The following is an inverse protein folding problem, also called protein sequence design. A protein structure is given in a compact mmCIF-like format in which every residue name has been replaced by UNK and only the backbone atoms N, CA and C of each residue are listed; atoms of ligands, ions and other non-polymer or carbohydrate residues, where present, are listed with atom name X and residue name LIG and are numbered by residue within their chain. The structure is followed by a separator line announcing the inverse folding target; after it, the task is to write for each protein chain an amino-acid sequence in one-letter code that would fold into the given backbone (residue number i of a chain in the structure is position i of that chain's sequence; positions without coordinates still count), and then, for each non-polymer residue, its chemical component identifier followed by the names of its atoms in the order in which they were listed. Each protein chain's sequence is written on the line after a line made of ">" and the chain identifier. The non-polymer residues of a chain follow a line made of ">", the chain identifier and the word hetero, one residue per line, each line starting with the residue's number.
data_IF_432288912870
#
_entry.id   IF_432288912870
#
_cell.length_a   1.000
_cell.length_b   1.000
_cell.length_c   1.000
_cell.angle_alpha   90.00
_cell.angle_beta   90.00
_cell.angle_gamma   90.00
#
_symmetry.space_group_name_H-M   'P 1'
#
loop_
_entity.id
_entity.type
_entity.pdbx_description
1 polymer ?
#
# COMPACT_ATOMS: atom_id res chain seq x y z
N UNK A 1 -18.35 -54.45 19.23
CA UNK A 1 -18.89 -53.75 18.85
C UNK A 1 -18.75 -54.09 16.83
N UNK A 2 -19.74 -54.48 16.38
CA UNK A 2 -19.06 -55.00 14.69
C UNK A 2 -19.42 -53.36 14.38
N UNK A 3 -18.19 -52.57 14.22
CA UNK A 3 -18.46 -51.16 13.46
C UNK A 3 -17.89 -51.36 11.96
N UNK A 4 -19.13 -51.11 11.04
CA UNK A 4 -18.92 -51.33 9.78
C UNK A 4 -18.18 -50.14 9.44
N UNK A 5 -16.95 -50.53 8.44
CA UNK A 5 -15.93 -49.52 8.27
C UNK A 5 -16.23 -48.32 7.13
N UNK A 6 -17.27 -49.21 6.63
CA UNK A 6 -16.98 -48.31 5.08
C UNK A 6 -18.08 -47.23 5.61
N UNK A 7 -19.19 -46.90 6.57
CA UNK A 7 -20.24 -46.30 6.91
C UNK A 7 -19.59 -45.20 7.99
N UNK A 8 -17.97 -45.64 8.19
CA UNK A 8 -17.21 -44.60 8.84
C UNK A 8 -16.36 -43.91 7.79
N UNK A 9 -16.07 -44.52 6.84
CA UNK A 9 -14.96 -43.93 5.82
C UNK A 9 -15.64 -42.76 4.92
N UNK A 10 -17.75 -43.04 4.81
CA UNK A 10 -18.29 -42.30 4.68
C UNK A 10 -18.51 -40.73 5.16
N UNK A 11 -19.01 -41.25 6.36
CA UNK A 11 -18.86 -40.06 7.49
C UNK A 11 -17.67 -39.20 7.00
N UNK A 12 -16.12 -39.33 6.89
CA UNK A 12 -15.35 -38.32 7.26
C UNK A 12 -15.31 -38.19 5.74
N UNK A 13 -15.48 -38.83 5.01
CA UNK A 13 -15.56 -38.05 3.53
C UNK A 13 -16.38 -36.91 3.41
N UNK A 14 -17.59 -36.95 4.10
CA UNK A 14 -19.00 -36.13 3.87
C UNK A 14 -18.08 -34.76 4.53
N UNK A 15 -17.82 -34.90 5.78
CA UNK A 15 -16.99 -34.43 6.85
C UNK A 15 -16.42 -33.39 6.40
N UNK A 16 -15.15 -34.32 5.16
CA UNK A 16 -14.33 -33.57 4.67
C UNK A 16 -14.94 -32.49 3.64
N UNK A 17 -15.81 -32.64 2.65
CA UNK A 17 -16.34 -32.42 1.73
C UNK A 17 -17.37 -31.02 2.32
N UNK A 18 -17.95 -30.76 3.79
CA UNK A 18 -18.21 -30.17 4.53
C UNK A 18 -17.33 -28.90 4.76
N UNK A 19 -16.30 -29.53 5.42
CA UNK A 19 -15.09 -28.54 5.96
C UNK A 19 -14.77 -27.78 4.45
N UNK A 20 -14.48 -28.60 3.38
CA UNK A 20 -14.20 -27.33 1.88
C UNK A 20 -14.78 -26.23 1.73
N UNK A 21 -16.45 -26.82 1.68
CA UNK A 21 -17.23 -26.09 1.35
C UNK A 21 -17.51 -24.66 2.37
N UNK A 22 -17.21 -25.10 3.63
CA UNK A 22 -17.60 -23.68 4.14
C UNK A 22 -16.28 -23.19 4.34
N UNK A 23 -14.83 -23.50 3.95
CA UNK A 23 -13.57 -23.00 3.72
C UNK A 23 -14.16 -21.85 3.06
N UNK A 24 -14.67 -22.22 1.88
CA UNK A 24 -14.86 -21.81 0.11
C UNK A 24 -16.27 -20.64 0.35
N UNK A 25 -16.91 -19.97 1.09
CA UNK A 25 -17.62 -19.47 1.28
C UNK A 25 -17.47 -18.31 2.90
N UNK A 26 -16.20 -18.63 3.96
CA UNK A 26 -16.34 -17.81 5.21
C UNK A 26 -14.38 -16.68 4.41
N UNK A 27 -14.76 -15.69 5.44
CA UNK A 27 -13.54 -15.11 4.86
C UNK A 27 -12.99 -14.70 6.26
N UNK A 28 -11.61 -14.33 6.50
CA UNK A 28 -10.70 -13.96 7.56
C UNK A 28 -11.20 -14.37 9.04
N UNK A 29 -12.20 -13.28 9.64
CA UNK A 29 -12.40 -13.96 11.53
C UNK A 29 -13.07 -15.36 11.18
N UNK A 30 -14.13 -15.49 10.56
CA UNK A 30 -14.77 -16.10 10.79
C UNK A 30 -14.29 -17.63 10.48
N UNK A 31 -13.34 -17.86 9.31
CA UNK A 31 -12.77 -19.19 9.55
C UNK A 31 -12.13 -19.23 10.83
N UNK A 32 -11.35 -18.41 11.06
CA UNK A 32 -10.41 -18.98 12.73
C UNK A 32 -11.49 -19.29 13.68
N UNK A 33 -12.93 -18.79 13.46
CA UNK A 33 -13.63 -19.32 14.85
C UNK A 33 -14.73 -20.75 14.11
N UNK A 34 -14.63 -20.75 12.55
CA UNK A 34 -15.18 -21.90 12.32
C UNK A 34 -14.45 -22.89 13.07
N UNK A 35 -12.68 -22.97 12.05
CA UNK A 35 -11.98 -24.08 12.83
C UNK A 35 -11.51 -24.33 14.19
N UNK A 36 -11.78 -23.48 14.94
CA UNK A 36 -11.92 -23.68 16.22
C UNK A 36 -13.09 -24.60 16.85
N UNK A 37 -14.28 -24.00 16.38
CA UNK A 37 -15.56 -24.86 16.72
C UNK A 37 -15.65 -26.30 16.08
N UNK A 38 -15.16 -26.72 15.10
CA UNK A 38 -14.31 -27.79 14.37
C UNK A 38 -13.39 -28.18 15.01
N UNK A 39 -12.33 -28.07 15.80
CA UNK A 39 -11.43 -28.84 16.01
C UNK A 39 -12.51 -28.97 17.60
N UNK A 40 -12.94 -28.17 18.55
CA UNK A 40 -14.38 -28.41 19.28
C UNK A 40 -15.01 -29.76 19.48
N UNK A 41 -15.62 -30.11 18.25
CA UNK A 41 -16.74 -30.97 17.82
C UNK A 41 -15.97 -31.93 17.63
N UNK A 42 -14.69 -31.92 16.97
CA UNK A 42 -13.85 -33.20 16.76
C UNK A 42 -13.47 -33.57 17.97
N UNK A 43 -13.22 -32.69 19.20
CA UNK A 43 -13.17 -33.70 20.32
C UNK A 43 -14.46 -34.06 21.23
N UNK A 44 -15.30 -33.40 21.14
CA UNK A 44 -16.09 -33.87 21.56
C UNK A 44 -16.86 -35.11 21.17
N UNK A 45 -16.95 -35.13 20.16
CA UNK A 45 -17.20 -36.73 19.10
C UNK A 45 -15.99 -37.94 19.45
N UNK A 46 -14.75 -37.36 19.73
CA UNK A 46 -13.33 -38.42 19.89
C UNK A 46 -13.67 -38.99 21.14
N UNK A 47 -13.87 -38.10 22.16
CA UNK A 47 -14.13 -38.20 23.53
C UNK A 47 -15.51 -39.37 23.69
N UNK A 48 -16.20 -39.03 23.56
CA UNK A 48 -18.00 -39.79 23.10
C UNK A 48 -17.39 -41.34 22.59
N UNK A 49 -16.61 -41.01 21.16
CA UNK A 49 -16.05 -42.37 20.54
C UNK A 49 -15.15 -42.88 21.16
N UNK A 50 -13.54 -42.58 21.82
CA UNK A 50 -12.90 -43.53 22.99
C UNK A 50 -13.25 -43.59 24.47
N UNK A 51 -14.69 -43.20 24.77
CA UNK A 51 -14.94 -43.07 26.21
C UNK A 51 -14.22 -44.75 27.20
N UNK A 52 -14.12 -45.45 26.44
CA UNK A 52 -13.38 -46.31 26.91
C UNK A 52 -11.94 -46.57 26.77
N UNK A 53 -11.44 -45.95 26.51
CA UNK A 53 -9.90 -46.07 25.23
C UNK A 53 -9.43 -44.81 26.05
N UNK A 54 -8.96 -44.37 27.70
CA UNK A 54 -7.90 -43.77 27.71
C UNK A 54 -6.63 -43.18 27.01
N UNK A 55 -5.69 -43.91 26.74
CA UNK A 55 -4.71 -43.61 25.61
C UNK A 55 -5.19 -43.37 24.53
N UNK A 56 -6.15 -43.60 23.74
CA UNK A 56 -6.22 -42.82 22.42
C UNK A 56 -7.05 -41.11 22.60
N UNK A 57 -7.48 -41.36 23.40
CA UNK A 57 -8.08 -39.93 24.16
C UNK A 57 -7.24 -38.78 24.20
N UNK A 58 -6.01 -39.51 25.18
CA UNK A 58 -5.19 -38.56 25.35
C UNK A 58 -4.01 -38.07 24.32
N UNK A 59 -3.82 -38.86 23.86
CA UNK A 59 -2.76 -38.97 22.02
C UNK A 59 -3.82 -38.02 21.24
N UNK A 60 -5.73 -38.18 21.36
CA UNK A 60 -6.09 -37.14 20.30
C UNK A 60 -5.83 -36.02 20.90
N UNK A 61 -6.43 -35.35 21.94
CA UNK A 61 -5.87 -34.24 22.79
C UNK A 61 -4.80 -33.41 22.76
N UNK A 62 -3.46 -34.12 22.96
CA UNK A 62 -2.47 -33.60 22.49
C UNK A 62 -2.21 -33.04 21.09
N UNK A 63 -2.65 -34.33 20.14
CA UNK A 63 -2.34 -33.75 18.48
C UNK A 63 -3.27 -32.64 18.58
N UNK A 64 -4.29 -32.43 19.05
CA UNK A 64 -5.35 -31.79 18.45
C UNK A 64 -5.63 -30.34 19.34
N UNK A 65 -4.94 -29.88 21.08
CA UNK A 65 -4.74 -29.28 21.45
C UNK A 65 -3.09 -28.34 21.72
N UNK A 66 -2.08 -29.28 21.61
CA UNK A 66 -0.72 -28.84 21.15
C UNK A 66 -0.52 -28.65 19.75
N UNK A 67 -0.15 -29.95 18.58
CA UNK A 67 0.25 -29.70 17.46
C UNK A 67 -0.04 -28.96 16.58
N UNK A 68 -1.55 -29.30 16.54
CA UNK A 68 -2.90 -28.63 15.20
C UNK A 68 -3.10 -27.14 15.67
N UNK A 69 -3.36 -27.01 16.68
CA UNK A 69 -3.54 -25.36 17.20
C UNK A 69 -2.46 -24.58 17.15
N UNK A 70 -1.31 -25.24 17.43
CA UNK A 70 -0.15 -24.42 16.94
C UNK A 70 0.82 -24.22 15.81
N UNK A 71 0.03 -25.07 15.23
CA UNK A 71 0.37 -24.85 13.69
C UNK A 71 -0.26 -23.67 12.73
N UNK A 72 -1.65 -23.81 13.34
CA UNK A 72 -2.51 -22.61 12.92
C UNK A 72 -1.89 -21.60 13.29
N UNK A 73 -2.18 -21.42 14.60
CA UNK A 73 -1.38 -19.93 15.00
C UNK A 73 -0.32 -19.66 14.50
N UNK A 74 0.78 -20.47 14.23
CA UNK A 74 1.80 -20.16 13.70
C UNK A 74 1.57 -19.84 11.36
N UNK A 75 0.55 -20.62 11.23
CA UNK A 75 0.24 -20.02 9.77
C UNK A 75 -0.08 -18.80 9.97
N UNK A 76 -1.07 -18.59 10.75
CA UNK A 76 -1.99 -17.04 11.07
C UNK A 76 -0.64 -16.11 11.07
N UNK A 77 0.02 -15.91 11.98
CA UNK A 77 1.17 -14.77 11.74
C UNK A 77 1.55 -14.95 11.04
N UNK A 78 2.39 -16.06 9.87
CA UNK A 78 2.95 -15.73 8.54
C UNK A 78 2.01 -15.15 7.68
N UNK A 79 0.77 -14.80 7.83
CA UNK A 79 -0.18 -14.06 6.82
C UNK A 79 -0.15 -13.13 7.10
N UNK A 80 -0.52 -12.96 8.14
CA UNK A 80 -0.44 -11.81 9.05
C UNK A 80 0.92 -10.40 8.57
N UNK A 81 2.02 -11.14 9.00
CA UNK A 81 3.20 -10.21 8.99
C UNK A 81 3.06 -10.05 7.41
N UNK A 82 3.08 -11.18 6.09
CA UNK A 82 2.90 -10.95 4.83
C UNK A 82 2.18 -9.65 4.32
N UNK A 83 0.49 -9.95 5.05
CA UNK A 83 -0.24 -8.43 4.43
C UNK A 83 0.18 -7.37 5.24
N UNK A 84 0.87 -7.37 6.58
CA UNK A 84 1.01 -6.32 7.15
C UNK A 84 2.62 -5.35 6.20
N UNK A 85 3.80 -6.35 5.41
CA UNK A 85 5.10 -5.85 4.85
C UNK A 85 4.29 -5.56 3.55
N UNK A 86 3.17 -6.31 2.91
CA UNK A 86 2.59 -5.81 1.62
C UNK A 86 1.97 -4.50 2.05
N UNK A 87 0.76 -3.96 2.81
CA UNK A 87 0.35 -3.06 3.23
C UNK A 87 1.36 -1.44 3.17
N UNK A 88 2.22 -1.72 4.16
CA UNK A 88 3.70 -0.89 4.43
C UNK A 88 4.18 -0.55 2.27
N UNK A 89 4.64 -1.36 1.82
CA UNK A 89 5.38 -1.26 0.61
C UNK A 89 4.21 -0.75 0.07
N UNK A 90 2.88 -1.06 -0.09
CA UNK A 90 2.10 -0.33 -1.03
C UNK A 90 1.55 1.36 -0.19
N UNK A 91 1.92 1.60 0.84
CA UNK A 91 1.62 2.93 1.62
C UNK A 91 2.80 3.38 1.11
N UNK A 92 4.26 3.26 1.62
CA UNK A 92 5.47 3.91 1.05
C UNK A 92 5.29 4.37 -0.35
N UNK A 93 5.71 3.74 -1.35
CA UNK A 93 4.89 3.30 -2.71
C UNK A 93 3.85 4.63 -3.19
N UNK A 94 2.73 4.72 -2.87
CA UNK A 94 1.51 5.48 -2.85
C UNK A 94 2.17 6.84 -2.03
N UNK A 95 2.44 7.40 -0.82
CA UNK A 95 3.21 8.31 -0.29
C UNK A 95 4.32 8.81 -1.57
N UNK A 96 5.15 8.26 -1.80
CA UNK A 96 6.53 8.71 -2.69
C UNK A 96 6.00 9.33 -4.09
N UNK A 97 5.01 8.39 -4.88
CA UNK A 97 5.04 9.31 -6.02
C UNK A 97 3.44 10.17 -5.66
N UNK A 98 2.50 10.09 -4.92
CA UNK A 98 2.10 11.64 -4.62
C UNK A 98 2.79 12.72 -4.11
N UNK A 99 3.74 12.70 -3.23
CA UNK A 99 4.09 13.72 -2.52
C UNK A 99 5.54 14.30 -3.82
N UNK A 100 6.09 13.37 -4.31
CA UNK A 100 6.77 13.68 -5.56
C UNK A 100 5.79 14.25 -6.58
N UNK A 101 4.87 14.05 -7.27
CA UNK A 101 4.09 14.27 -8.18
C UNK A 101 3.82 15.53 -7.73
N UNK A 102 2.87 16.05 -6.35
CA UNK A 102 2.54 17.28 -6.02
C UNK A 102 3.89 18.07 -5.60
N UNK A 103 4.93 17.67 -5.25
CA UNK A 103 6.12 18.75 -5.53
C UNK A 103 6.55 19.23 -6.48
N UNK A 104 6.19 18.32 -7.44
CA UNK A 104 6.79 19.31 -8.74
C UNK A 104 5.82 19.92 -9.58
N UNK A 105 4.84 19.73 -9.30
CA UNK A 105 3.47 20.50 -9.97
C UNK A 105 3.73 21.74 -8.82
N UNK A 106 3.80 21.76 -8.00
CA UNK A 106 3.65 22.92 -7.48
C UNK A 106 4.74 24.02 -7.32
N UNK A 107 6.30 23.25 -7.75
CA UNK A 107 7.46 23.75 -7.72
C UNK A 107 7.57 24.41 -9.12
N UNK A 108 6.94 23.68 -10.15
CA UNK A 108 6.95 24.33 -11.51
C UNK A 108 6.33 25.13 -11.44
N UNK A 109 4.79 25.22 -10.60
CA UNK A 109 3.54 26.66 -11.52
C UNK A 109 4.36 27.96 -10.57
N UNK A 110 4.82 27.53 -9.21
CA UNK A 110 5.10 28.71 -8.17
C UNK A 110 7.02 29.09 -9.09
N UNK A 111 7.30 28.34 -9.54
CA UNK A 111 8.74 28.71 -10.71
C UNK A 111 8.54 29.41 -11.76
N UNK A 112 7.64 29.17 -12.53
CA UNK A 112 6.68 29.60 -13.70
C UNK A 112 6.30 31.34 -13.23
N UNK A 113 5.36 31.20 -12.02
CA UNK A 113 4.66 32.43 -11.98
C UNK A 113 5.44 33.10 -11.22
N UNK A 114 6.40 33.03 -10.31
CA UNK A 114 7.49 33.97 -10.02
C UNK A 114 8.70 34.73 -11.05
N UNK A 115 9.27 33.51 -12.18
CA UNK A 115 10.19 33.76 -13.02
C UNK A 115 9.59 34.60 -14.18
N UNK A 116 8.32 34.16 -14.45
CA UNK A 116 7.32 35.59 -15.63
C UNK A 116 7.19 37.02 -14.34
N UNK A 117 6.54 36.99 -13.36
CA UNK A 117 6.88 38.23 -12.98
C UNK A 117 7.88 39.51 -12.81
N UNK A 118 8.90 38.23 -12.43
CA UNK A 118 10.47 39.23 -12.30
C UNK A 118 11.36 39.10 -13.72
N UNK A 119 10.56 38.46 -14.63
CA UNK A 119 11.20 39.02 -16.00
C UNK A 119 10.54 40.05 -16.50
N UNK A 120 8.91 39.96 -16.16
CA UNK A 120 8.29 41.22 -16.58
C UNK A 120 8.60 42.53 -16.03
N UNK A 121 8.69 42.20 -15.13
CA UNK A 121 9.14 43.87 -14.20
C UNK A 121 10.66 44.29 -14.52
N UNK A 122 11.51 43.25 -14.43
CA UNK A 122 12.77 43.82 -15.17
C UNK A 122 12.65 44.11 -16.43
N UNK A 123 11.76 43.68 -17.17
CA UNK A 123 11.56 44.27 -18.94
C UNK A 123 11.19 45.51 -18.96
N UNK A 124 9.68 45.70 -17.94
CA UNK A 124 9.33 47.21 -17.74
C UNK A 124 10.36 47.87 -16.99
N UNK A 125 11.09 47.82 -16.18
CA UNK A 125 12.12 48.83 -15.76
C UNK A 125 13.32 48.93 -17.03
N UNK A 126 13.92 48.07 -17.31
CA UNK A 126 14.67 48.63 -18.77
C UNK A 126 13.68 49.33 -19.93
N UNK A 127 12.58 49.03 -20.07
CA UNK A 127 11.70 50.02 -21.28
C UNK A 127 11.86 51.69 -20.50
N UNK A 128 11.51 51.20 -19.48
CA UNK A 128 11.30 52.95 -18.85
C UNK A 128 12.36 53.61 -18.70
N UNK A 129 14.13 52.77 -18.71
CA UNK A 129 14.91 53.88 -18.54
C UNK A 129 15.67 54.17 -20.06
N UNK A 130 15.35 53.08 -21.31
CA UNK A 130 15.18 53.07 -22.74
C UNK A 130 14.76 54.31 -23.03
N UNK A 131 13.23 54.88 -22.48
CA UNK A 131 12.28 55.58 -23.27
C UNK A 131 13.33 57.24 -22.56
N UNK A 132 13.74 56.69 -20.90
CA UNK A 132 14.32 57.99 -20.91
C UNK A 132 15.60 58.56 -21.32
N UNK A 133 16.57 57.54 -21.55
CA UNK A 133 17.94 58.26 -22.31
C UNK A 133 17.39 58.39 -24.10
N UNK A 134 16.29 58.34 -24.11
CA UNK A 134 15.81 58.81 -25.47
C UNK A 134 16.20 57.54 -26.57
N UNK A 135 17.00 56.07 -26.53
CA UNK A 135 17.39 55.00 -26.98
C UNK A 135 15.75 54.24 -27.92
N UNK A 136 14.90 54.95 -28.48
CA UNK A 136 13.92 54.13 -29.14
C UNK A 136 14.32 53.83 -30.23
N UNK A 137 15.25 53.41 -31.11
CA UNK A 137 15.92 52.59 -31.88
C UNK A 137 15.83 50.91 -30.82
N UNK A 138 16.71 50.84 -29.60
CA UNK A 138 16.75 50.03 -29.08
C UNK A 138 15.56 49.09 -28.28
N UNK A 139 14.69 49.55 -27.96
CA UNK A 139 13.36 48.84 -27.44
C UNK A 139 12.85 48.25 -28.17
N UNK A 140 12.47 48.31 -29.93
CA UNK A 140 12.33 47.33 -30.45
C UNK A 140 12.85 45.88 -30.56
N UNK A 141 14.40 46.00 -30.74
CA UNK A 141 15.75 45.17 -30.17
C UNK A 141 15.55 44.35 -29.24
N UNK A 142 14.79 44.79 -27.93
CA UNK A 142 14.95 44.24 -26.54
C UNK A 142 13.94 43.48 -26.24
N UNK A 143 12.45 43.65 -26.94
CA UNK A 143 11.54 42.50 -27.04
C UNK A 143 12.01 41.75 -28.02
N UNK A 144 12.95 42.00 -29.03
CA UNK A 144 12.81 40.73 -30.29
C UNK A 144 14.10 40.10 -30.32
N UNK A 145 15.26 40.67 -29.42
CA UNK A 145 16.10 40.17 -29.40
C UNK A 145 16.95 39.40 -28.17
N UNK A 146 17.03 38.11 -27.48
CA UNK A 146 17.20 38.18 -25.90
C UNK A 146 18.94 38.26 -25.70
N UNK A 147 19.81 38.40 -26.87
CA UNK A 147 20.77 38.71 -26.70
C UNK A 147 21.13 40.32 -26.49
N UNK A 148 20.64 41.07 -27.06
CA UNK A 148 20.65 42.50 -27.21
C UNK A 148 19.58 42.95 -25.66
N UNK A 149 18.23 42.27 -25.26
CA UNK A 149 18.10 42.43 -23.71
C UNK A 149 18.88 41.97 -22.38
N UNK A 150 20.01 40.93 -22.61
CA UNK A 150 20.64 40.22 -21.87
C UNK A 150 21.97 41.35 -21.98
N UNK A 151 22.76 42.07 -22.73
CA UNK A 151 23.60 43.39 -22.65
C UNK A 151 22.96 44.64 -22.17
N UNK A 152 21.93 44.93 -22.34
CA UNK A 152 21.26 46.70 -21.51
C UNK A 152 21.16 46.25 -20.56
N UNK A 153 20.73 44.80 -20.00
CA UNK A 153 20.25 44.38 -18.97
C UNK A 153 21.51 44.57 -17.79
N UNK A 154 22.81 44.48 -18.18
CA UNK A 154 24.02 44.69 -17.65
C UNK A 154 24.38 45.60 -17.63
N UNK A 155 24.50 46.71 -19.05
CA UNK A 155 24.36 47.50 -19.14
C UNK A 155 23.29 48.69 -17.80
N UNK A 156 22.72 48.40 -18.00
CA UNK A 156 21.64 49.36 -16.51
C UNK A 156 22.00 48.53 -15.15
N UNK A 157 22.78 47.82 -15.22
CA UNK A 157 22.53 47.00 -13.82
C UNK A 157 21.18 46.72 -13.16
N UNK A 158 20.52 46.14 -14.08
CA UNK A 158 19.17 45.55 -13.70
C UNK A 158 19.52 44.06 -13.71
N UNK A 159 20.12 43.20 -13.94
CA UNK A 159 20.40 41.99 -13.68
C UNK A 159 21.01 41.78 -11.98
N UNK A 160 20.36 41.26 -11.32
CA UNK A 160 21.04 40.66 -10.19
C UNK A 160 22.18 39.70 -10.62
N UNK A 161 23.31 39.86 -9.64
CA UNK A 161 23.63 38.39 -9.64
C UNK A 161 23.17 36.90 -8.93
#
# INVERSE_FOLDING_TARGET
>A
MSENPEMFQSLLNDYEEIRINLERELSGADKTALYMNLNKLIIKIADYICQNEKTVRKGIGEIMGGKVLELESERLERLQKEAEAEAKAIGEARGRAIGEARGRAIGEAKGRAIGEAIGEERLSTLLNRLIMDGRSAEIQSVVTNAETRKRLYKEYGILSE
#
